data_IF_187957696848
#
_entry.id   IF_187957696848
#
_cell.length_a   1.000
_cell.length_b   1.000
_cell.length_c   1.000
_cell.angle_alpha   90.00
_cell.angle_beta   90.00
_cell.angle_gamma   90.00
#
_symmetry.space_group_name_H-M   'P 1'
#
loop_
_entity.id
_entity.type
_entity.pdbx_description
1 polymer ?
#
# COMPACT_ATOMS: atom_id res chain seq x y z
N UNK A 1 8.72 22.13 6.14
CA UNK A 1 9.06 21.56 5.12
C UNK A 1 8.31 19.54 5.48
N UNK A 2 7.82 19.23 4.06
CA UNK A 2 7.16 18.44 3.64
C UNK A 2 7.92 16.88 4.06
N UNK A 3 7.53 16.10 4.66
CA UNK A 3 8.32 14.70 4.66
C UNK A 3 8.00 14.01 3.70
N UNK A 4 8.49 13.44 3.06
CA UNK A 4 8.70 12.52 1.76
C UNK A 4 8.22 10.97 2.21
N UNK A 5 6.84 10.76 1.51
CA UNK A 5 6.83 9.49 2.20
C UNK A 5 6.37 8.41 0.71
N UNK A 6 7.00 7.09 0.71
CA UNK A 6 6.95 6.33 0.02
C UNK A 6 5.73 5.13 0.15
N UNK A 7 5.50 4.73 -0.54
CA UNK A 7 4.37 3.60 -0.81
C UNK A 7 4.58 2.15 -1.23
N UNK A 8 4.54 1.29 -0.44
CA UNK A 8 4.39 -0.04 -1.40
C UNK A 8 3.21 -0.90 -0.88
N UNK A 9 2.67 -1.14 -2.14
CA UNK A 9 1.76 -2.00 -1.98
C UNK A 9 1.20 -3.34 -2.11
N UNK A 10 1.23 -3.78 -0.94
CA UNK A 10 1.21 -5.55 -0.85
C UNK A 10 -0.37 -6.08 -1.72
N UNK A 11 0.07 -7.08 -2.40
CA UNK A 11 -1.16 -7.19 -3.36
C UNK A 11 -1.48 -8.63 -4.04
N UNK A 12 -2.32 -8.92 -4.38
CA UNK A 12 -2.38 -9.92 -5.04
C UNK A 12 -3.04 -9.95 -6.76
N UNK A 13 -2.96 -10.71 -7.45
CA UNK A 13 -3.65 -10.47 -9.16
C UNK A 13 -4.85 -10.64 -9.44
N UNK A 14 -5.26 -11.71 -7.85
CA UNK A 14 -6.78 -12.30 -7.64
C UNK A 14 -7.99 -10.93 -7.31
N UNK A 15 -6.93 -9.75 -6.28
CA UNK A 15 -7.92 -9.28 -5.49
C UNK A 15 -8.19 -8.20 -6.61
N UNK A 16 -9.66 -7.62 -6.32
CA UNK A 16 -10.54 -6.86 -7.31
C UNK A 16 -9.92 -5.41 -6.39
N UNK A 17 -10.19 -5.97 -5.13
CA UNK A 17 -9.76 -4.46 -3.75
C UNK A 17 -8.85 -3.89 -4.40
N UNK A 18 -7.37 -4.63 -4.60
CA UNK A 18 -6.10 -4.37 -4.82
C UNK A 18 -6.21 -3.28 -6.30
N UNK A 19 -7.03 -3.85 -6.83
CA UNK A 19 -7.23 -3.31 -8.55
C UNK A 19 -7.68 -1.59 -8.16
N UNK A 20 -8.58 -2.20 -7.34
CA UNK A 20 -8.97 -0.08 -7.48
C UNK A 20 -8.04 0.60 -6.75
N UNK A 21 -7.20 0.14 -5.76
CA UNK A 21 -5.99 1.02 -5.44
C UNK A 21 -5.44 1.49 -6.46
N UNK A 22 -4.88 0.37 -7.01
CA UNK A 22 -3.66 0.66 -7.77
C UNK A 22 -4.22 1.41 -9.15
N UNK A 23 -5.74 1.78 -9.45
CA UNK A 23 -6.47 2.78 -10.09
C UNK A 23 -6.31 3.55 -9.70
N UNK A 24 -6.38 3.93 -8.69
CA UNK A 24 -6.87 5.30 -8.10
C UNK A 24 -5.49 5.53 -7.83
N UNK A 25 -4.15 5.18 -8.03
CA UNK A 25 -3.11 5.65 -7.82
C UNK A 25 -2.39 6.30 -9.07
N UNK A 26 -2.65 5.07 -9.93
CA UNK A 26 -2.32 5.46 -11.41
C UNK A 26 -3.22 6.60 -11.93
N UNK A 27 -4.38 7.00 -11.33
CA UNK A 27 -5.18 8.00 -12.03
C UNK A 27 -4.77 9.28 -11.75
N UNK A 28 -3.85 9.20 -10.15
CA UNK A 28 -3.50 10.48 -9.50
C UNK A 28 -2.23 10.63 -9.64
N UNK A 29 -1.28 10.27 -10.28
CA UNK A 29 -0.30 9.95 -10.09
C UNK A 29 0.72 9.86 -9.26
N UNK A 30 0.64 8.97 -8.08
CA UNK A 30 0.92 8.22 -6.71
C UNK A 30 1.68 7.29 -7.34
N UNK A 31 3.24 7.15 -7.23
CA UNK A 31 3.95 6.29 -7.24
C UNK A 31 3.50 5.10 -6.26
N UNK A 32 3.06 3.62 -6.86
CA UNK A 32 3.09 2.76 -5.70
C UNK A 32 4.19 1.30 -6.17
N UNK A 33 4.86 1.00 -5.40
CA UNK A 33 5.94 -0.15 -5.71
C UNK A 33 5.32 -1.12 -5.19
N UNK A 34 4.73 -2.61 -6.05
CA UNK A 34 3.73 -3.64 -5.96
C UNK A 34 4.68 -4.39 -5.66
N UNK A 35 4.22 -5.30 -4.68
CA UNK A 35 4.64 -6.24 -4.04
C UNK A 35 3.28 -7.53 -3.70
N UNK A 36 3.69 -8.62 -4.42
CA UNK A 36 3.06 -9.38 -4.63
C UNK A 36 3.40 -10.63 -4.09
N UNK A 37 2.29 -10.96 -3.44
CA UNK A 37 2.50 -11.95 -1.92
C UNK A 37 2.12 -13.22 -2.51
N UNK A 38 1.28 -13.51 -3.55
CA UNK A 38 1.61 -14.97 -4.03
C UNK A 38 2.64 -15.53 -4.60
N UNK A 39 3.09 -14.47 -5.32
CA UNK A 39 4.77 -14.55 -6.03
C UNK A 39 6.06 -14.40 -5.67
N UNK A 40 6.14 -13.50 -4.56
CA UNK A 40 7.34 -13.30 -4.04
C UNK A 40 6.87 -13.23 -2.02
N UNK A 41 7.74 -14.40 -1.98
CA UNK A 41 7.28 -15.20 -0.28
C UNK A 41 8.00 -14.17 0.55
N UNK A 42 9.02 -13.22 0.06
CA UNK A 42 9.76 -12.39 0.91
C UNK A 42 8.43 -11.17 1.72
N UNK A 43 8.15 -10.91 0.06
CA UNK A 43 6.53 -9.62 0.04
C UNK A 43 5.55 -10.02 1.42
N UNK A 44 5.16 -11.26 1.21
CA UNK A 44 4.52 -12.35 2.32
C UNK A 44 4.86 -12.27 3.67
N UNK A 45 6.06 -12.48 3.57
CA UNK A 45 6.88 -12.71 5.16
C UNK A 45 6.85 -11.48 5.90
N UNK A 46 7.03 -10.20 5.23
CA UNK A 46 7.07 -9.07 5.19
C UNK A 46 5.83 -8.21 5.81
N UNK A 47 4.71 -8.88 5.18
CA UNK A 47 3.41 -8.33 4.95
C UNK A 47 2.67 -9.23 6.51
N UNK A 48 3.25 -10.07 6.85
CA UNK A 48 2.73 -10.75 7.87
C UNK A 48 3.39 -10.26 9.07
N UNK A 49 4.94 -10.25 9.12
CA UNK A 49 5.87 -9.47 10.53
C UNK A 49 5.59 -8.09 10.60
N UNK A 50 5.08 -7.53 9.96
CA UNK A 50 5.33 -5.95 9.76
C UNK A 50 3.92 -5.58 10.25
N UNK A 51 2.78 -6.03 9.34
CA UNK A 51 1.38 -5.73 9.45
C UNK A 51 0.93 -6.25 10.26
N UNK A 52 0.84 -8.05 10.82
CA UNK A 52 0.23 -8.40 11.72
C UNK A 52 -0.65 -9.63 10.97
N UNK A 53 -1.18 -8.93 9.79
CA UNK A 53 -2.29 -9.84 8.64
C UNK A 53 -1.46 -10.19 7.27
N UNK A 54 -1.91 -11.49 7.04
CA UNK A 54 -1.92 -11.68 5.68
C UNK A 54 -2.62 -11.17 4.78
N UNK A 55 -3.74 -10.25 4.78
CA UNK A 55 -4.85 -9.86 3.84
C UNK A 55 -4.35 -8.76 2.99
N UNK A 56 -5.07 -8.80 1.65
CA UNK A 56 -4.34 -7.90 0.55
C UNK A 56 -5.94 -7.06 0.41
N UNK A 57 -5.96 -5.99 0.43
CA UNK A 57 -4.66 -5.37 -0.19
C UNK A 57 -4.03 -4.36 1.11
N UNK A 58 -2.77 -4.08 1.38
CA UNK A 58 -2.25 -3.73 2.26
C UNK A 58 -0.90 -2.60 1.71
N UNK A 59 -0.97 -1.19 2.76
CA UNK A 59 -0.44 -0.15 2.02
C UNK A 59 0.98 -0.22 3.14
N UNK A 60 2.14 -0.35 2.56
CA UNK A 60 3.15 0.17 3.45
C UNK A 60 3.72 1.34 3.11
N UNK A 61 3.28 2.78 4.34
CA UNK A 61 3.95 3.67 4.26
C UNK A 61 5.08 3.96 4.94
N UNK A 62 6.47 4.76 4.12
CA UNK A 62 7.68 5.00 5.02
C UNK A 62 7.62 6.47 4.85
N UNK A 63 7.93 6.88 6.05
CA UNK A 63 8.32 8.23 6.08
C UNK A 63 9.20 8.46 7.09
N UNK A 64 9.95 8.78 6.20
CA UNK A 64 11.22 8.50 7.46
C UNK A 64 11.70 7.60 7.84
N UNK A 65 11.84 7.16 9.53
CA UNK A 65 11.59 5.92 10.51
C UNK A 65 10.82 5.32 10.52
N UNK A 66 9.71 5.78 10.12
CA UNK A 66 8.59 5.92 11.00
C UNK A 66 7.97 5.16 9.43
N UNK A 67 7.28 3.26 9.80
CA UNK A 67 6.78 2.68 8.99
C UNK A 67 5.23 2.18 9.77
N UNK A 68 3.81 2.61 8.74
CA UNK A 68 2.84 2.49 8.92
C UNK A 68 2.30 1.00 7.88
N UNK A 69 1.38 0.83 8.39
CA UNK A 69 0.67 -0.21 7.79
C UNK A 69 -0.76 -0.29 8.04
N UNK A 70 -1.81 0.03 6.89
CA UNK A 70 -2.88 0.21 6.57
C UNK A 70 -3.90 -0.44 5.58
N UNK A 71 -4.46 -1.25 6.34
CA UNK A 71 -5.62 -2.32 5.77
C UNK A 71 -6.73 -1.85 4.88
N UNK A 72 -7.73 -2.64 4.36
CA UNK A 72 -8.43 -1.92 3.87
C UNK A 72 -8.75 -0.74 2.72
N UNK A 73 -9.42 -1.46 1.50
CA UNK A 73 -8.86 -0.66 0.15
C UNK A 73 -9.68 0.78 0.11
N UNK A 74 -10.43 0.88 0.88
CA UNK A 74 -11.55 2.42 1.06
C UNK A 74 -10.30 3.32 2.04
N UNK A 75 -9.89 2.64 2.95
CA UNK A 75 -9.07 3.39 3.82
C UNK A 75 -7.75 3.50 3.20
N UNK A 76 -7.10 3.09 2.61
CA UNK A 76 -5.70 3.37 1.70
C UNK A 76 -6.17 4.22 1.16
N UNK A 77 -7.17 4.63 0.01
CA UNK A 77 -7.48 5.45 -1.37
C UNK A 77 -8.14 6.99 -0.20
N UNK A 78 -8.55 6.65 0.80
CA UNK A 78 -9.13 8.08 1.51
C UNK A 78 -7.82 8.41 1.69
N UNK A 79 -6.85 7.74 2.57
CA UNK A 79 -5.24 8.42 2.94
C UNK A 79 -4.72 9.39 2.07
N UNK A 80 -4.48 7.96 0.69
CA UNK A 80 -4.11 8.55 -0.31
C UNK A 80 -4.38 9.76 -0.90
N UNK A 81 -6.00 9.85 -1.10
CA UNK A 81 -6.32 10.98 -1.63
C UNK A 81 -6.01 12.47 -0.81
N UNK A 82 -6.00 12.28 1.03
CA UNK A 82 -5.39 13.47 1.48
C UNK A 82 -4.28 13.60 1.35
N UNK A 83 -3.55 13.13 0.84
CA UNK A 83 -1.81 13.35 0.48
C UNK A 83 -2.01 14.77 -0.74
N UNK A 84 -2.63 14.09 -1.84
CA UNK A 84 -2.97 14.76 -2.62
C UNK A 84 -3.56 16.08 -2.52
N UNK A 85 -4.17 16.34 -1.47
CA UNK A 85 -4.45 17.91 -1.20
C UNK A 85 -3.92 18.64 0.16
N UNK A 86 -2.21 18.13 0.12
CA UNK A 86 -1.37 19.06 1.02
C UNK A 86 -0.54 19.64 0.07
#
# INVERSE_FOLDING_TARGET
MKKEESYQLYKTDLCGFCYRVRDFAEQNGISLTLRDTMTDMEAFRELLQGGGKSTVPCLRIESGEEVSWMYESMDIIDYLSGQLEK
#
